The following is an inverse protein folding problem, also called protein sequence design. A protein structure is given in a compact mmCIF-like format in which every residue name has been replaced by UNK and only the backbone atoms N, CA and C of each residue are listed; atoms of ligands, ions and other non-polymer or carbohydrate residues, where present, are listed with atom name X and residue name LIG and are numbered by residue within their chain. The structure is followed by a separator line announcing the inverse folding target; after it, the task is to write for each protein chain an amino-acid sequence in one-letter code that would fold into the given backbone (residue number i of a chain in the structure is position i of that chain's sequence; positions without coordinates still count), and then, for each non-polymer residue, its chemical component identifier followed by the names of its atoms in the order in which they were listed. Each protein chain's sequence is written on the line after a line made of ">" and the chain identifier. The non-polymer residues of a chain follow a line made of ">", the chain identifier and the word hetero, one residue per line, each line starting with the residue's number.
data_IF_631755506362
#
_entry.id   IF_631755506362
#
_cell.length_a   1.000
_cell.length_b   1.000
_cell.length_c   1.000
_cell.angle_alpha   90.00
_cell.angle_beta   90.00
_cell.angle_gamma   90.00
#
_symmetry.space_group_name_H-M   'P 1'
#
loop_
_entity.id
_entity.type
_entity.pdbx_description
1 polymer ?
#
# COMPACT_ATOMS: atom_id res chain seq x y z
N UNK A 1 -29.33 -14.78 1.37
CA UNK A 1 -28.23 -16.25 0.98
C UNK A 1 -29.28 -17.50 0.61
N UNK A 2 -29.31 -17.75 -0.53
CA UNK A 2 -29.62 -19.28 -0.95
C UNK A 2 -31.24 -19.39 -1.13
N UNK A 3 -32.02 -18.02 -1.91
CA UNK A 3 -33.78 -17.88 -1.92
C UNK A 3 -33.69 -17.59 -3.89
N UNK A 4 -34.47 -18.32 -4.30
CA UNK A 4 -34.21 -17.71 -5.90
C UNK A 4 -34.37 -16.46 -6.07
N UNK A 5 -33.69 -16.03 -6.44
CA UNK A 5 -33.53 -13.79 -6.71
C UNK A 5 -35.10 -14.20 -7.72
N UNK A 6 -35.46 -14.08 -8.62
CA UNK A 6 -36.27 -14.56 -9.25
C UNK A 6 -38.14 -14.82 -8.80
N UNK A 7 -37.84 -15.65 -7.66
CA UNK A 7 -38.72 -15.43 -6.77
C UNK A 7 -39.44 -13.90 -6.02
N UNK A 8 -38.39 -13.83 -6.05
CA UNK A 8 -38.17 -11.97 -5.00
C UNK A 8 -38.60 -11.30 -5.82
N UNK A 9 -38.36 -11.00 -7.29
CA UNK A 9 -38.28 -9.55 -7.96
C UNK A 9 -40.25 -9.46 -7.91
N UNK A 10 -39.92 -8.10 -7.64
CA UNK A 10 -41.49 -7.49 -8.34
C UNK A 10 -41.56 -7.22 -9.46
N UNK A 11 -41.20 -7.46 -10.34
CA UNK A 11 -41.21 -7.53 -11.63
C UNK A 11 -41.12 -8.80 -12.39
N UNK A 12 -41.97 -9.84 -12.87
CA UNK A 12 -41.51 -10.80 -13.38
C UNK A 12 -41.33 -11.28 -15.04
N UNK A 13 -40.48 -11.82 -15.60
CA UNK A 13 -39.56 -11.67 -16.23
C UNK A 13 -38.69 -10.78 -16.85
N UNK A 14 -38.50 -9.56 -15.99
CA UNK A 14 -37.06 -8.93 -16.19
C UNK A 14 -36.18 -9.24 -14.93
N UNK A 15 -34.81 -9.00 -15.67
CA UNK A 15 -32.85 -9.24 -14.68
C UNK A 15 -33.35 -8.20 -13.73
N UNK A 16 -32.02 -7.79 -13.30
CA UNK A 16 -31.49 -6.24 -12.67
C UNK A 16 -32.05 -5.45 -13.31
N UNK A 17 -32.83 -4.36 -12.87
CA UNK A 17 -33.17 -2.77 -13.17
C UNK A 17 -32.10 -1.75 -12.66
N UNK A 18 -30.86 -1.37 -13.63
CA UNK A 18 -30.02 -1.29 -12.67
C UNK A 18 -30.81 0.98 -13.23
N UNK A 19 -30.40 1.25 -12.05
CA UNK A 19 -30.46 3.01 -12.32
C UNK A 19 -28.78 3.70 -12.36
N UNK A 20 -29.04 4.66 -12.08
CA UNK A 20 -27.84 5.24 -12.16
C UNK A 20 -27.70 6.71 -11.90
N UNK A 21 -27.23 7.43 -10.80
CA UNK A 21 -27.42 9.07 -10.81
C UNK A 21 -25.94 9.41 -10.18
N UNK A 22 -25.97 11.27 -10.55
CA UNK A 22 -24.69 11.88 -9.85
C UNK A 22 -24.77 12.44 -8.80
N UNK A 23 -25.43 11.23 -8.01
CA UNK A 23 -25.93 11.79 -6.10
C UNK A 23 -24.83 11.67 -5.19
N UNK A 24 -23.41 10.94 -5.90
CA UNK A 24 -22.40 11.04 -4.44
C UNK A 24 -21.44 12.05 -4.61
N UNK A 25 -20.68 12.48 -4.10
CA UNK A 25 -19.44 13.87 -3.52
C UNK A 25 -18.46 12.93 -3.06
N UNK A 26 -16.98 13.73 -3.66
CA UNK A 26 -15.84 13.45 -3.40
C UNK A 26 -15.59 14.60 -3.18
N UNK A 27 -14.41 14.69 -2.00
CA UNK A 27 -13.32 15.91 -1.65
C UNK A 27 -12.16 15.34 -1.73
N UNK A 28 -10.87 15.80 -1.97
CA UNK A 28 -9.76 15.57 -1.84
C UNK A 28 -8.69 16.92 -1.20
N UNK A 29 -8.21 16.66 -0.38
CA UNK A 29 -7.09 17.46 0.18
C UNK A 29 -6.00 17.28 0.15
N UNK A 30 -4.84 17.86 0.05
CA UNK A 30 -3.23 18.19 0.32
C UNK A 30 -2.72 18.76 0.97
N UNK A 31 -1.75 18.72 1.32
CA UNK A 31 -0.18 19.32 1.47
C UNK A 31 0.64 18.54 0.70
N UNK A 32 1.40 20.10 -0.04
CA UNK A 32 3.05 19.08 -1.02
C UNK A 32 3.61 20.34 -0.78
N UNK A 33 4.94 19.41 -0.26
CA UNK A 33 6.71 20.31 0.31
C UNK A 33 7.30 19.57 -1.30
N UNK A 34 7.59 20.66 -1.34
CA UNK A 34 9.31 20.20 -1.82
C UNK A 34 10.37 21.25 -1.94
N UNK A 35 11.32 20.12 -1.82
CA UNK A 35 12.59 20.64 -1.26
C UNK A 35 13.91 20.30 -2.66
N UNK A 36 14.50 21.29 -2.93
CA UNK A 36 15.54 20.72 -3.52
C UNK A 36 17.03 21.65 -3.58
N UNK A 37 18.00 21.00 -3.06
CA UNK A 37 19.19 21.44 -2.94
C UNK A 37 19.96 21.23 -4.26
N UNK A 38 20.88 22.31 -5.12
CA UNK A 38 21.17 21.76 -6.16
C UNK A 38 22.51 21.37 -5.39
N UNK A 39 23.24 20.13 -6.26
CA UNK A 39 25.09 20.27 -6.04
C UNK A 39 25.81 21.16 -5.78
N UNK A 40 26.42 21.49 -4.48
CA UNK A 40 27.10 22.41 -3.59
C UNK A 40 27.65 21.83 -2.26
N UNK A 41 28.99 21.74 -2.15
CA UNK A 41 29.53 21.76 -1.07
C UNK A 41 29.82 20.14 -1.04
N UNK A 42 29.70 19.05 -2.42
CA UNK A 42 30.07 17.68 -1.96
C UNK A 42 28.68 16.98 -2.14
N UNK A 43 27.67 17.58 -2.43
CA UNK A 43 26.01 17.17 -2.06
C UNK A 43 25.16 17.62 -2.93
N UNK A 44 23.95 16.83 -3.54
CA UNK A 44 22.90 17.33 -3.91
C UNK A 44 21.40 16.68 -3.10
N UNK A 45 20.04 17.04 -2.78
CA UNK A 45 19.31 16.06 -2.38
C UNK A 45 17.94 16.79 -3.21
N UNK A 46 16.94 15.82 -3.17
CA UNK A 46 15.49 16.52 -3.60
C UNK A 46 14.92 15.69 -2.41
N UNK A 47 13.85 16.50 -2.28
CA UNK A 47 13.05 15.93 -1.31
C UNK A 47 11.21 16.21 -1.75
N UNK A 48 10.23 15.27 -2.13
CA UNK A 48 9.10 15.14 -2.27
C UNK A 48 7.59 14.71 -0.92
N UNK A 49 7.03 15.35 -0.29
CA UNK A 49 6.62 15.39 0.59
C UNK A 49 4.85 15.25 -0.10
N UNK A 50 3.75 14.40 0.23
CA UNK A 50 2.45 14.69 0.37
C UNK A 50 2.05 13.98 1.24
N UNK A 51 1.19 15.05 2.01
CA UNK A 51 0.45 14.79 3.16
C UNK A 51 -1.27 14.79 2.49
N UNK A 52 -2.57 13.62 2.06
CA UNK A 52 -3.38 13.94 1.44
C UNK A 52 -4.86 13.49 2.28
N UNK A 53 -5.79 13.67 2.40
CA UNK A 53 -6.73 12.94 2.78
C UNK A 53 -7.90 13.05 1.49
N UNK A 54 -8.20 11.78 1.75
CA UNK A 54 -9.75 11.50 0.28
C UNK A 54 -10.75 11.43 1.20
N UNK A 55 -12.24 11.81 1.09
CA UNK A 55 -13.32 11.53 1.12
C UNK A 55 -14.21 11.66 0.48
N UNK A 56 -15.45 10.68 0.44
CA UNK A 56 -16.45 10.69 -0.45
C UNK A 56 -17.55 9.74 0.74
N UNK A 57 -19.02 10.09 -0.21
CA UNK A 57 -20.12 9.04 0.01
C UNK A 57 -20.22 7.79 -1.03
N UNK A 58 -19.38 8.05 -2.17
CA UNK A 58 -19.73 6.77 -3.13
C UNK A 58 -18.10 6.94 -4.06
N UNK A 59 -17.56 5.55 -4.67
CA UNK A 59 -16.39 5.59 -4.97
C UNK A 59 -16.48 4.55 -6.35
N UNK A 60 -17.55 3.61 -6.42
CA UNK A 60 -17.89 2.45 -7.50
C UNK A 60 -19.30 2.77 -8.51
N UNK A 61 -19.19 2.42 -9.86
CA UNK A 61 -20.71 2.58 -10.16
C UNK A 61 -21.47 1.87 -9.64
N UNK A 62 -22.95 2.00 -9.21
CA UNK A 62 -24.06 1.28 -8.22
C UNK A 62 -22.95 1.07 -6.64
N UNK A 63 -22.28 2.23 -6.25
CA UNK A 63 -22.08 1.73 -4.53
C UNK A 63 -23.73 1.52 -4.36
N UNK A 64 -23.76 0.95 -3.04
CA UNK A 64 -24.67 1.47 -2.04
C UNK A 64 -24.03 2.54 -1.28
N UNK A 65 -24.54 3.67 -1.25
CA UNK A 65 -24.40 4.47 -0.44
C UNK A 65 -24.14 4.56 1.18
N UNK A 66 -23.10 3.57 1.95
CA UNK A 66 -22.94 4.13 3.23
C UNK A 66 -22.42 5.61 3.49
N UNK A 67 -22.22 6.05 4.12
CA UNK A 67 -21.79 7.55 4.35
C UNK A 67 -20.47 7.69 4.73
N UNK A 68 -19.76 8.80 4.52
CA UNK A 68 -18.65 9.20 4.49
C UNK A 68 -17.15 7.96 5.28
N UNK A 69 -16.47 8.21 3.98
CA UNK A 69 -15.26 7.50 3.79
C UNK A 69 -13.91 8.70 4.27
N UNK A 70 -12.92 8.03 4.45
CA UNK A 70 -12.10 8.92 5.06
C UNK A 70 -9.99 8.16 5.18
N UNK A 71 -9.87 8.38 3.79
CA UNK A 71 -8.55 7.76 3.80
C UNK A 71 -7.32 9.08 3.91
N UNK A 72 -6.91 8.48 4.72
CA UNK A 72 -5.16 9.85 5.00
C UNK A 72 -3.73 8.65 4.14
N UNK A 73 -3.38 9.25 3.40
CA UNK A 73 -2.33 8.56 2.85
C UNK A 73 -1.11 9.43 3.16
N UNK A 74 -0.17 9.55 3.37
CA UNK A 74 1.51 10.30 2.89
C UNK A 74 2.28 9.15 2.48
N UNK A 75 2.54 10.33 1.14
CA UNK A 75 4.14 9.75 0.44
C UNK A 75 4.80 10.67 0.84
N UNK A 76 6.21 10.19 0.98
CA UNK A 76 7.54 10.50 0.64
C UNK A 76 8.66 10.23 -0.48
N UNK A 77 9.28 11.01 -0.61
CA UNK A 77 10.31 10.18 -2.07
C UNK A 77 11.79 11.05 -1.21
N UNK A 78 13.18 10.70 -1.50
CA UNK A 78 13.70 11.75 -1.11
C UNK A 78 15.04 10.98 -1.92
N UNK A 79 15.52 11.63 -3.24
CA UNK A 79 16.52 11.52 -3.87
C UNK A 79 17.67 12.17 -3.20
N UNK A 80 19.08 11.90 -3.36
CA UNK A 80 20.17 12.23 -2.80
C UNK A 80 21.61 11.66 -3.34
N UNK A 81 22.71 12.67 -3.60
CA UNK A 81 23.81 12.29 -4.27
C UNK A 81 25.05 12.98 -3.52
N UNK A 82 25.86 12.36 -2.93
CA UNK A 82 27.18 12.38 -1.75
C UNK A 82 28.44 12.00 -2.26
N UNK A 83 28.82 13.21 -2.60
CA UNK A 83 30.24 12.74 -2.70
C UNK A 83 31.44 12.58 -1.41
N UNK A 84 32.07 11.18 -1.14
CA UNK A 84 32.33 11.13 0.58
C UNK A 84 33.56 11.95 0.44
N UNK A 85 33.78 12.72 1.63
CA UNK A 85 34.91 13.99 2.01
C UNK A 85 36.26 12.95 2.36
N UNK A 86 36.30 12.29 2.71
CA UNK A 86 37.28 11.62 3.01
C UNK A 86 38.80 11.32 1.54
N UNK A 87 39.77 11.15 1.96
CA UNK A 87 40.83 10.98 1.14
C UNK A 87 40.81 11.98 -0.03
N UNK A 88 39.75 13.05 -0.41
CA UNK A 88 40.11 14.26 -1.00
C UNK A 88 41.44 15.11 -1.19
N UNK A 89 42.02 14.57 -2.19
CA UNK A 89 43.12 14.98 -2.82
C UNK A 89 44.11 14.55 -2.46
N UNK A 90 44.51 13.33 -2.28
CA UNK A 90 45.76 12.61 -1.66
C UNK A 90 46.36 12.48 -2.73
N UNK A 91 47.73 12.22 -3.36
CA UNK A 91 47.90 11.45 -4.06
C UNK A 91 49.04 10.31 -4.51
N UNK A 92 49.11 9.67 -3.10
CA UNK A 92 48.93 8.44 -2.66
C UNK A 92 48.22 7.64 -3.31
N UNK A 93 48.62 6.44 -3.25
CA UNK A 93 48.34 5.05 -3.96
C UNK A 93 46.39 4.76 -3.34
N UNK A 94 46.87 4.30 -2.31
CA UNK A 94 46.03 4.30 -1.38
C UNK A 94 44.81 5.67 -1.25
N UNK A 95 45.07 7.10 -1.09
CA UNK A 95 43.89 8.09 -1.85
C UNK A 95 43.35 8.14 -2.75
N UNK A 96 44.15 7.63 -4.45
CA UNK A 96 43.31 7.32 -5.47
C UNK A 96 42.40 6.38 -5.59
N UNK A 97 42.93 5.27 -4.64
CA UNK A 97 41.73 3.98 -4.76
C UNK A 97 40.87 4.30 -3.67
N UNK A 98 41.08 4.90 -2.44
CA UNK A 98 40.09 5.29 -1.32
C UNK A 98 39.05 6.06 -1.54
N UNK A 99 39.62 7.20 -2.02
CA UNK A 99 39.11 8.65 -2.15
C UNK A 99 38.04 8.79 -3.30
N UNK A 100 37.32 9.96 -3.33
CA UNK A 100 36.79 10.63 -4.68
C UNK A 100 35.45 9.53 -5.02
N UNK A 101 34.88 8.54 -3.85
CA UNK A 101 33.37 8.00 -4.40
C UNK A 101 32.35 9.06 -3.94
N UNK A 102 31.22 8.84 -4.60
CA UNK A 102 29.76 9.14 -4.92
C UNK A 102 28.96 7.92 -4.37
N UNK A 103 28.32 8.40 -3.55
CA UNK A 103 26.75 7.66 -2.93
C UNK A 103 25.75 8.32 -3.55
N UNK A 104 24.97 7.72 -4.14
CA UNK A 104 23.83 8.09 -4.28
C UNK A 104 22.21 7.12 -4.08
N UNK A 105 21.16 7.63 -4.00
CA UNK A 105 20.24 7.07 -3.64
C UNK A 105 18.44 7.58 -4.08
N UNK A 106 17.90 6.62 -3.70
CA UNK A 106 16.50 6.99 -3.63
C UNK A 106 15.86 6.13 -2.41
N UNK A 107 15.12 6.40 -1.83
CA UNK A 107 14.62 6.56 -0.44
C UNK A 107 12.98 6.91 -0.64
N UNK A 108 12.11 5.78 -0.87
CA UNK A 108 10.47 5.90 -0.40
C UNK A 108 10.14 5.56 0.93
N UNK A 109 9.04 6.19 1.44
CA UNK A 109 8.07 5.74 2.30
C UNK A 109 6.90 6.19 1.73
N UNK A 110 5.77 5.61 2.23
CA UNK A 110 4.15 5.38 2.33
C UNK A 110 3.37 4.63 3.13
N UNK A 111 2.34 5.63 3.28
CA UNK A 111 1.10 4.62 4.40
C UNK A 111 0.49 3.34 3.48
N UNK A 112 0.38 2.64 4.74
CA UNK A 112 -0.58 1.46 4.10
C UNK A 112 -1.86 1.87 3.22
N UNK A 113 -2.32 1.19 2.32
CA UNK A 113 -3.55 1.91 1.64
C UNK A 113 -4.36 0.94 2.77
N UNK A 114 -6.31 1.59 3.00
CA UNK A 114 -7.14 0.84 3.14
C UNK A 114 -7.43 -0.33 2.09
N UNK A 115 -7.95 -1.96 3.03
CA UNK A 115 -8.86 -2.39 2.59
C UNK A 115 -8.49 -3.41 1.51
N UNK A 116 -8.98 -4.69 1.30
CA UNK A 116 -8.49 -5.45 0.23
C UNK A 116 -7.68 -4.87 -1.35
N UNK A 117 -6.93 -5.77 -1.84
CA UNK A 117 -6.54 -5.32 -3.02
C UNK A 117 -8.17 -6.10 -4.45
N UNK A 118 -7.84 -4.22 -5.02
CA UNK A 118 -9.20 -4.37 -5.75
C UNK A 118 -10.66 -4.10 -5.55
N UNK A 119 -10.53 -3.28 -4.30
CA UNK A 119 -11.42 -2.13 -3.95
C UNK A 119 -13.00 -1.85 -3.64
N UNK A 120 -12.88 -2.53 -2.33
CA UNK A 120 -14.12 -2.23 -1.20
C UNK A 120 -13.47 -1.73 0.09
N UNK A 121 -11.95 -1.31 0.34
CA UNK A 121 -11.79 -0.93 1.50
C UNK A 121 -12.17 -1.24 2.90
N UNK A 122 -13.06 -2.40 2.92
CA UNK A 122 -13.98 -2.63 3.89
C UNK A 122 -13.98 -4.61 4.27
N UNK A 123 -14.32 -4.76 5.30
CA UNK A 123 -14.53 -6.30 5.69
C UNK A 123 -15.73 -6.66 5.21
N UNK A 124 -15.74 -7.34 4.01
CA UNK A 124 -16.81 -7.76 2.72
C UNK A 124 -16.80 -9.43 2.81
N UNK A 125 -18.01 -9.80 1.93
CA UNK A 125 -17.97 -11.07 1.31
C UNK A 125 -18.76 -11.19 0.23
N UNK A 126 -18.85 -11.71 -0.82
CA UNK A 126 -19.42 -12.21 -2.29
C UNK A 126 -21.11 -12.81 -1.54
N UNK A 127 -21.56 -12.43 -0.43
CA UNK A 127 -22.75 -13.16 -0.16
C UNK A 127 -23.42 -11.94 -0.20
N UNK A 128 -24.99 -12.74 -0.60
CA UNK A 128 -25.90 -11.86 -0.57
C UNK A 128 -27.35 -11.68 0.47
N UNK A 129 -26.87 -11.14 1.31
CA UNK A 129 -27.30 -11.14 2.61
C UNK A 129 -28.58 -10.20 2.11
N UNK A 130 -29.03 -9.29 1.82
CA UNK A 130 -30.21 -8.33 1.31
C UNK A 130 -30.76 -9.44 0.42
N UNK A 131 -30.81 -10.32 0.11
CA UNK A 131 -31.85 -11.07 -1.46
C UNK A 131 -32.19 -10.28 -2.36
N UNK A 132 -31.62 -9.32 -2.72
CA UNK A 132 -31.45 -8.42 -3.93
C UNK A 132 -30.98 -8.63 -5.15
N UNK A 133 -29.67 -10.22 -5.20
CA UNK A 133 -28.95 -10.23 -6.02
C UNK A 133 -27.28 -9.95 -6.29
N UNK A 134 -26.46 -10.46 -6.96
CA UNK A 134 -24.76 -9.53 -7.52
C UNK A 134 -24.71 -8.30 -7.94
N UNK A 135 -25.97 -8.08 -8.52
CA UNK A 135 -26.19 -6.53 -8.74
C UNK A 135 -26.42 -5.84 -8.16
N UNK A 136 -27.31 -5.97 -7.33
CA UNK A 136 -27.61 -4.86 -5.91
C UNK A 136 -26.33 -5.38 -4.58
N UNK A 137 -25.38 -5.87 -4.79
CA UNK A 137 -24.81 -5.93 -3.38
C UNK A 137 -23.41 -5.72 -4.44
N UNK A 138 -22.78 -4.55 -4.17
CA UNK A 138 -21.65 -4.08 -4.40
C UNK A 138 -21.29 -4.18 -5.90
N UNK A 139 -21.89 -4.09 -6.81
CA UNK A 139 -21.65 -4.48 -8.26
C UNK A 139 -20.84 -6.33 -7.86
N UNK A 140 -21.78 -6.74 -7.65
CA UNK A 140 -21.00 -8.06 -7.30
C UNK A 140 -20.15 -8.40 -6.67
N UNK A 141 -19.51 -7.41 -5.46
CA UNK A 141 -18.34 -7.67 -4.85
C UNK A 141 -18.86 -7.84 -3.25
N UNK A 142 -20.03 -7.95 -3.29
CA UNK A 142 -20.84 -8.43 -1.83
C UNK A 142 -21.47 -7.46 -1.02
N UNK A 143 -21.04 -7.93 0.11
CA UNK A 143 -21.54 -6.85 1.23
C UNK A 143 -21.25 -6.84 2.35
N UNK A 144 -20.62 -5.36 2.85
CA UNK A 144 -20.28 -5.38 4.17
C UNK A 144 -20.40 -5.79 4.98
N UNK A 145 -19.71 -5.99 6.42
CA UNK A 145 -20.10 -6.91 7.54
C UNK A 145 -20.31 -5.99 8.48
N UNK A 146 -21.20 -6.20 9.35
CA UNK A 146 -21.44 -5.63 10.84
C UNK A 146 -20.30 -5.44 11.09
N UNK A 147 -19.98 -4.06 11.44
CA UNK A 147 -19.00 -3.42 12.81
C UNK A 147 -19.44 -3.32 14.46
N UNK A 148 -19.10 -4.61 15.03
CA UNK A 148 -19.63 -4.26 16.75
C UNK A 148 -18.56 -4.17 17.69
N UNK A 149 -17.26 -3.20 17.18
CA UNK A 149 -16.10 -2.88 18.08
C UNK A 149 -15.33 -2.16 16.85
N UNK A 150 -13.86 -1.60 18.05
CA UNK A 150 -12.95 -1.31 17.00
C UNK A 150 -11.95 -1.82 16.84
N UNK A 151 -11.89 -2.37 15.30
CA UNK A 151 -10.31 -2.91 15.04
C UNK A 151 -9.38 -1.65 15.60
N UNK A 152 -8.42 -2.91 16.20
CA UNK A 152 -6.83 -2.36 16.32
C UNK A 152 -6.06 -2.86 15.60
N UNK A 153 -4.95 -2.29 15.00
CA UNK A 153 -3.85 -2.42 13.70
C UNK A 153 -2.79 -3.33 15.13
N UNK A 154 -2.59 -4.76 15.15
CA UNK A 154 -1.83 -5.28 16.06
C UNK A 154 -0.31 -5.27 15.21
N UNK A 155 -0.23 -5.18 14.05
CA UNK A 155 1.54 -5.24 13.27
C UNK A 155 2.07 -6.54 13.72
N UNK A 156 1.45 -7.95 13.60
CA UNK A 156 1.86 -9.09 13.66
C UNK A 156 2.25 -9.28 11.96
N UNK A 157 2.56 -10.37 11.56
CA UNK A 157 2.68 -11.05 9.89
C UNK A 157 3.22 -12.38 10.17
N UNK A 158 1.69 -13.08 9.89
CA UNK A 158 2.45 -14.77 9.28
C UNK A 158 3.59 -15.27 9.12
N UNK A 159 4.04 -16.42 9.68
CA UNK A 159 5.81 -16.50 9.57
C UNK A 159 5.15 -17.97 8.34
N UNK A 160 4.18 -18.96 8.90
CA UNK A 160 3.77 -19.76 8.30
C UNK A 160 3.08 -19.82 7.43
N UNK A 161 2.35 -18.47 6.81
CA UNK A 161 0.96 -18.39 6.36
C UNK A 161 -0.32 -18.79 7.29
N UNK A 162 -1.46 -19.22 6.42
CA UNK A 162 -2.79 -18.99 7.31
C UNK A 162 -2.72 -20.20 8.58
N UNK A 163 -1.90 -20.70 9.08
CA UNK A 163 -1.81 -21.70 10.44
C UNK A 163 -1.42 -21.18 11.36
N UNK A 164 -0.76 -19.85 11.59
CA UNK A 164 -0.01 -19.18 12.54
C UNK A 164 -1.06 -18.69 13.26
N UNK A 165 -1.43 -18.16 14.39
CA UNK A 165 -2.01 -17.25 15.57
C UNK A 165 -1.58 -15.90 15.02
N UNK A 166 -0.98 -15.34 14.39
CA UNK A 166 -0.65 -13.97 14.02
C UNK A 166 -1.42 -13.04 13.11
N UNK A 167 -1.82 -11.82 13.73
CA UNK A 167 -3.18 -11.28 12.92
C UNK A 167 -2.58 -9.56 12.63
N UNK A 168 -2.75 -9.25 11.31
CA UNK A 168 -2.74 -7.94 11.03
C UNK A 168 -3.44 -6.61 12.11
N UNK A 169 -4.72 -6.76 11.74
CA UNK A 169 -5.50 -6.21 12.73
C UNK A 169 -6.80 -7.16 13.76
N UNK A 170 -6.82 -6.62 14.62
CA UNK A 170 -7.93 -7.36 15.71
C UNK A 170 -8.80 -7.48 14.86
N UNK A 171 -9.88 -9.33 14.80
CA UNK A 171 -10.63 -9.55 14.33
C UNK A 171 -11.98 -10.27 15.62
N UNK A 172 -11.30 -9.77 16.94
CA UNK A 172 -12.46 -9.94 18.13
C UNK A 172 -12.31 -9.02 18.90
N UNK A 173 -13.22 -8.77 19.92
CA UNK A 173 -13.12 -7.85 20.84
C UNK A 173 -12.75 -8.49 22.22
N UNK A 174 -12.32 -7.69 22.98
CA UNK A 174 -11.47 -7.57 24.53
C UNK A 174 -12.45 -9.46 25.09
N UNK A 175 -13.62 -9.21 25.10
CA UNK A 175 -14.63 -10.10 25.44
C UNK A 175 -14.80 -11.42 24.51
N UNK A 176 -14.02 -11.54 23.55
CA UNK A 176 -14.02 -12.93 22.91
C UNK A 176 -15.13 -12.87 21.69
N UNK A 177 -15.66 -11.56 21.57
CA UNK A 177 -17.02 -11.89 20.63
C UNK A 177 -16.26 -11.03 18.97
N UNK A 178 -16.92 -11.70 17.93
CA UNK A 178 -16.59 -10.99 16.55
C UNK A 178 -16.89 -9.75 16.32
N UNK A 179 -15.68 -8.58 16.53
CA UNK A 179 -15.56 -7.24 15.80
C UNK A 179 -16.90 -7.32 14.27
N UNK A 180 -16.37 -7.79 13.43
CA UNK A 180 -17.32 -8.41 12.43
C UNK A 180 -18.01 -9.22 12.27
N UNK A 181 -19.84 -9.03 11.98
CA UNK A 181 -20.77 -10.22 11.86
C UNK A 181 -21.68 -9.98 10.85
N UNK A 182 -22.07 -11.08 9.98
CA UNK A 182 -22.73 -10.85 8.76
C UNK A 182 -23.89 -10.16 9.05
N UNK A 183 -24.58 -9.33 8.16
CA UNK A 183 -25.43 -8.88 8.43
C UNK A 183 -26.59 -9.17 8.27
N UNK A 184 -27.71 -9.00 8.82
CA UNK A 184 -29.36 -9.77 8.90
C UNK A 184 -29.74 -10.06 7.64
N UNK A 185 -30.52 -10.93 7.26
CA UNK A 185 -31.50 -11.56 5.94
C UNK A 185 -32.36 -10.56 5.81
N UNK A 186 -31.95 -9.85 4.49
CA UNK A 186 -33.00 -8.78 3.95
C UNK A 186 -32.53 -7.76 4.09
N UNK A 187 -31.24 -7.50 4.66
CA UNK A 187 -30.83 -5.96 4.95
C UNK A 187 -29.35 -5.55 4.34
N UNK A 188 -29.06 -4.74 3.81
CA UNK A 188 -27.84 -4.03 3.88
C UNK A 188 -27.38 -3.58 4.96
N UNK A 189 -26.10 -3.28 4.90
CA UNK A 189 -25.11 -2.71 6.16
C UNK A 189 -24.84 -1.51 6.14
N UNK A 190 -25.64 -0.05 6.42
CA UNK A 190 -25.11 0.94 6.06
C UNK A 190 -24.57 1.85 7.30
N UNK A 191 -23.66 1.22 8.35
CA UNK A 191 -23.37 1.83 9.38
C UNK A 191 -22.13 3.13 8.49
N UNK A 192 -22.06 3.92 9.43
CA UNK A 192 -20.98 5.19 8.59
C UNK A 192 -19.57 4.88 8.96
N UNK A 193 -18.91 5.23 8.07
CA UNK A 193 -17.43 4.71 8.36
C UNK A 193 -17.05 3.03 8.55
N UNK A 194 -17.85 2.27 7.88
CA UNK A 194 -17.45 1.45 7.25
C UNK A 194 -16.43 1.13 6.39
N UNK A 195 -16.25 1.83 5.42
CA UNK A 195 -14.94 2.16 4.31
C UNK A 195 -13.65 2.48 5.11
N UNK A 196 -12.79 2.13 4.66
CA UNK A 196 -11.28 1.89 5.03
C UNK A 196 -11.25 2.19 6.57
N UNK A 197 -11.42 1.60 7.42
CA UNK A 197 -11.23 2.12 8.79
C UNK A 197 -10.37 1.26 9.25
N UNK A 198 -9.34 -0.04 8.22
CA UNK A 198 -8.38 -0.78 8.77
C UNK A 198 -6.83 -0.51 7.42
N UNK A 199 -5.98 0.00 7.72
CA UNK A 199 -4.95 0.20 6.63
C UNK A 199 -3.96 -0.87 6.59
N UNK A 200 -3.66 -0.94 5.71
CA UNK A 200 -2.62 -2.52 5.59
C UNK A 200 -1.32 -1.35 5.90
N UNK A 201 -0.29 -2.42 5.91
CA UNK A 201 1.20 -1.86 6.01
C UNK A 201 1.86 -1.02 5.08
N UNK A 202 2.43 0.04 5.77
CA UNK A 202 2.94 0.86 4.71
C UNK A 202 4.00 0.23 4.09
N UNK A 203 4.92 0.77 2.54
CA UNK A 203 5.68 0.72 1.89
C UNK A 203 6.92 1.49 2.15
N UNK A 204 8.03 0.67 1.92
CA UNK A 204 9.65 1.68 2.19
C UNK A 204 10.64 0.70 1.59
N UNK A 205 10.98 1.43 0.21
CA UNK A 205 12.51 1.20 -0.18
C UNK A 205 13.66 1.88 -0.34
N UNK A 206 14.56 1.38 -0.25
CA UNK A 206 16.21 2.07 -0.13
C UNK A 206 17.08 1.15 -1.33
N UNK A 207 16.95 2.64 -2.39
CA UNK A 207 17.72 2.15 -3.70
C UNK A 207 18.95 2.77 -3.78
N UNK A 208 19.77 2.14 -3.75
CA UNK A 208 21.42 3.22 -3.02
C UNK A 208 22.61 2.52 -4.07
N UNK A 209 23.20 3.72 -4.50
CA UNK A 209 24.23 3.24 -5.63
C UNK A 209 25.50 3.78 -5.14
N UNK A 210 26.83 3.38 -5.36
CA UNK A 210 28.07 4.07 -5.09
C UNK A 210 28.73 3.53 -6.14
N UNK A 211 29.54 5.08 -6.94
CA UNK A 211 30.07 4.96 -7.67
C UNK A 211 31.69 5.71 -7.28
N UNK A 212 32.38 5.35 -8.30
CA UNK A 212 33.88 5.88 -8.15
C UNK A 212 34.52 5.71 -9.61
N UNK A 213 35.07 6.61 -9.80
CA UNK A 213 36.33 6.94 -11.50
C UNK A 213 37.51 6.82 -10.92
N UNK A 214 37.98 5.96 -11.93
CA UNK A 214 39.62 5.87 -11.62
C UNK A 214 40.56 6.21 -13.15
N UNK A 215 41.00 7.37 -13.04
CA UNK A 215 41.41 7.68 -14.03
C UNK A 215 42.99 6.74 -14.39
N UNK A 216 42.90 6.29 -15.49
CA UNK A 216 44.31 5.81 -15.98
C UNK A 216 45.16 6.91 -16.74
N UNK A 217 44.65 7.96 -17.43
CA UNK A 217 45.47 8.54 -18.09
C UNK A 217 44.09 9.63 -17.97
N UNK A 218 44.78 11.07 -18.66
CA UNK A 218 43.91 11.87 -19.07
C UNK A 218 42.45 11.76 -19.95
N UNK A 219 43.12 10.49 -20.87
CA UNK A 219 41.59 10.67 -21.85
C UNK A 219 41.17 9.13 -21.42
N UNK A 220 41.69 8.23 -20.94
CA UNK A 220 41.41 6.62 -20.27
C UNK A 220 41.14 6.76 -19.30
N UNK A 221 40.14 6.00 -18.88
CA UNK A 221 39.79 5.30 -17.26
C UNK A 221 38.94 4.18 -17.18
N UNK A 222 38.76 3.88 -15.90
CA UNK A 222 37.52 3.06 -15.47
C UNK A 222 36.26 3.73 -14.62
N UNK A 223 35.31 3.37 -14.89
CA UNK A 223 33.97 3.79 -13.64
C UNK A 223 33.36 2.78 -13.11
N UNK A 224 33.78 2.50 -11.97
CA UNK A 224 33.15 1.41 -11.31
C UNK A 224 31.57 1.99 -10.89
N UNK A 225 30.70 1.23 -10.58
CA UNK A 225 29.12 1.21 -9.91
C UNK A 225 29.10 0.14 -9.48
N UNK A 226 27.98 0.31 -8.11
CA UNK A 226 27.87 -1.13 -7.68
C UNK A 226 26.14 -0.30 -7.50
N UNK A 227 25.18 -1.09 -7.42
CA UNK A 227 23.76 -0.19 -6.98
C UNK A 227 22.98 -1.57 -6.31
N UNK A 228 22.31 -1.31 -5.54
CA UNK A 228 21.22 -1.85 -4.74
C UNK A 228 19.86 -1.34 -4.72
N UNK A 229 19.12 -2.44 -4.59
CA UNK A 229 17.84 -2.26 -5.01
C UNK A 229 17.65 -3.17 -3.76
N UNK A 230 16.56 -1.97 -2.64
CA UNK A 230 15.88 -2.64 -1.15
C UNK A 230 17.21 -2.91 -0.41
N UNK A 231 18.08 -1.97 -0.69
CA UNK A 231 19.82 -2.24 0.31
C UNK A 231 19.57 -2.93 1.39
N UNK A 232 19.08 -2.65 2.14
CA UNK A 232 18.60 -2.97 3.73
C UNK A 232 17.77 -4.50 3.46
N UNK A 233 17.20 -5.01 2.61
CA UNK A 233 16.51 -6.13 2.54
C UNK A 233 15.27 -6.27 3.16
N UNK A 234 14.53 -5.10 3.53
CA UNK A 234 13.69 -4.47 3.80
C UNK A 234 12.48 -5.04 3.81
N UNK A 235 11.42 -6.10 3.97
CA UNK A 235 10.40 -6.62 3.58
C UNK A 235 8.78 -5.61 3.84
N UNK A 236 8.55 -5.56 1.87
CA UNK A 236 7.32 -4.81 1.63
C UNK A 236 6.38 -5.81 1.96
N UNK A 237 5.40 -5.88 2.85
CA UNK A 237 4.62 -6.96 3.32
C UNK A 237 3.23 -7.05 2.11
N UNK A 238 2.63 -7.61 2.12
CA UNK A 238 1.49 -7.68 1.39
C UNK A 238 -0.13 -7.30 2.43
N UNK A 239 -1.00 -7.30 1.95
CA UNK A 239 -1.98 -6.64 2.32
C UNK A 239 -2.88 -8.08 3.47
N UNK A 240 -3.85 -7.24 4.22
CA UNK A 240 -4.28 -8.17 4.88
C UNK A 240 -5.35 -8.87 4.43
N UNK A 241 -5.97 -10.13 5.01
CA UNK A 241 -7.61 -10.59 4.23
C UNK A 241 -8.42 -9.71 4.86
N UNK A 242 -9.14 -9.41 4.22
CA UNK A 242 -10.20 -8.87 4.49
C UNK A 242 -11.83 -9.55 4.35
N UNK A 243 -11.79 -10.32 3.84
CA UNK A 243 -13.12 -11.62 3.59
C UNK A 243 -13.00 -12.80 4.85
N UNK A 244 -14.30 -12.00 6.13
CA UNK A 244 -14.40 -12.58 7.50
C UNK A 244 -15.03 -14.03 7.15
N UNK A 245 -15.38 -14.55 5.74
CA UNK A 245 -15.93 -16.21 5.63
C UNK A 245 -15.19 -17.10 5.25
N UNK A 246 -13.44 -16.22 5.20
CA UNK A 246 -12.53 -17.02 5.31
C UNK A 246 -11.33 -17.15 7.07
N UNK A 247 -12.04 -18.03 7.66
CA UNK A 247 -11.44 -17.58 8.67
C UNK A 247 -9.98 -18.48 9.26
N UNK A 248 -9.30 -19.11 8.46
CA UNK A 248 -8.07 -19.18 8.02
C UNK A 248 -6.82 -17.99 7.93
N UNK A 249 -7.50 -16.83 7.14
CA UNK A 249 -6.72 -16.05 6.56
C UNK A 249 -7.28 -14.65 6.70
N UNK A 250 -9.05 -14.23 7.77
CA UNK A 250 -9.21 -13.43 7.59
C UNK A 250 -8.61 -12.66 9.23
N UNK A 251 -8.26 -11.03 8.64
CA UNK A 251 -7.39 -10.30 9.87
C UNK A 251 -5.68 -10.72 9.33
N UNK A 252 -5.76 -11.50 9.01
CA UNK A 252 -3.66 -12.05 8.61
C UNK A 252 -3.25 -11.73 7.55
N UNK A 253 -1.86 -11.30 7.22
CA UNK A 253 -0.80 -10.80 6.35
C UNK A 253 -0.02 -12.05 6.01
N UNK A 254 -0.37 -12.98 4.96
CA UNK A 254 0.08 -14.16 4.51
C UNK A 254 1.44 -14.25 3.53
N UNK A 255 1.66 -12.88 2.95
CA UNK A 255 2.43 -12.58 1.96
C UNK A 255 3.22 -11.94 2.08
N UNK A 256 4.16 -11.31 1.23
CA UNK A 256 4.68 -10.16 1.33
C UNK A 256 5.27 -9.95 -0.72
N UNK A 257 5.59 -8.68 -0.56
CA UNK A 257 5.69 -7.79 -2.45
C UNK A 257 6.85 -8.76 -2.54
N UNK A 258 7.03 -8.51 -4.06
CA UNK A 258 8.10 -9.16 -4.85
C UNK A 258 9.29 -8.41 -4.66
N UNK A 259 9.91 -7.27 -3.80
CA UNK A 259 10.47 -6.50 -3.67
C UNK A 259 11.40 -7.03 -2.53
N UNK A 260 12.62 -7.75 -3.42
CA UNK A 260 13.83 -8.59 -2.74
C UNK A 260 14.92 -7.56 -3.36
N UNK A 261 16.07 -7.80 -2.28
CA UNK A 261 17.26 -7.00 -2.41
C UNK A 261 18.30 -7.61 -3.66
N UNK A 262 18.28 -6.55 -4.47
CA UNK A 262 19.35 -7.18 -6.22
C UNK A 262 20.34 -6.34 -5.98
N UNK A 263 21.41 -6.67 -6.03
CA UNK A 263 22.74 -5.97 -6.26
C UNK A 263 23.41 -6.10 -7.24
N UNK A 264 23.68 -4.79 -8.22
CA UNK A 264 24.60 -4.70 -9.46
C UNK A 264 25.72 -4.30 -9.78
N UNK A 265 26.50 -5.26 -9.91
CA UNK A 265 27.92 -4.45 -10.64
C UNK A 265 28.60 -4.08 -12.26
N UNK A 266 29.02 -3.17 -11.88
CA UNK A 266 29.40 -2.82 -13.60
C UNK A 266 30.64 -1.92 -13.15
N UNK A 267 31.53 -2.23 -14.17
CA UNK A 267 33.04 -1.75 -14.93
C UNK A 267 32.69 -1.66 -15.92
N UNK A 268 32.97 -0.58 -16.33
CA UNK A 268 33.14 0.83 -17.55
C UNK A 268 34.63 0.96 -17.58
N UNK A 269 35.17 0.48 -18.92
CA UNK A 269 36.56 1.25 -19.42
C UNK A 269 35.94 2.26 -20.38
N UNK A 270 36.60 3.62 -20.21
CA UNK A 270 36.03 4.70 -21.08
C UNK A 270 37.61 5.10 -21.84
N UNK A 271 37.66 5.39 -23.21
CA UNK A 271 38.58 5.89 -23.31
C UNK A 271 38.79 7.18 -24.99
#
# INVERSE_FOLDING_TARGET
>A
PNVNLDALRPYKGYNSIRETDDVASSRYNSLQLSWNRRFSAGWAFGMAYTLSKSMDDGSAQRDIVPDTYYVHNLWVVINYLYELPFFRGQSNLLGKLVGGWQLSGITQFQTGLPGPAGGTGSVAAGNDYAGVGQDGSLNGNGQFWVINGTPTILHQFAANGSKDNLYWFSTTNPDGSPIFTAPPKGTFNHQDGIRNIIHNPGFQNWNMGLFKKFPVTERTGLQFRAQAFNVFNHPNWDRASFNPTNLSTFGKITGKTNDVRNLQFSLRYYF
#
